data_IF_316754825982
#
_entry.id   IF_316754825982
#
_cell.length_a   1.000
_cell.length_b   1.000
_cell.length_c   1.000
_cell.angle_alpha   90.00
_cell.angle_beta   90.00
_cell.angle_gamma   90.00
#
_symmetry.space_group_name_H-M   'P 1'
#
loop_
_entity.id
_entity.type
_entity.pdbx_description
1 polymer ?
#
# COMPACT_ATOMS: atom_id res chain seq x y z
N UNK A 1 12.29 -30.54 -4.42
CA UNK A 1 11.18 -29.41 -4.25
C UNK A 1 11.35 -28.07 -4.35
N UNK A 2 11.71 -27.28 -4.84
CA UNK A 2 12.22 -26.17 -4.93
C UNK A 2 11.32 -25.07 -3.81
N UNK A 3 11.57 -24.25 -3.20
CA UNK A 3 11.37 -23.73 -1.80
C UNK A 3 10.74 -22.24 -2.18
N UNK A 4 9.85 -21.61 -3.09
CA UNK A 4 9.50 -20.49 -3.74
C UNK A 4 9.86 -19.26 -2.76
N UNK A 5 11.04 -18.50 -3.17
CA UNK A 5 11.14 -17.18 -2.55
C UNK A 5 10.52 -16.24 -2.15
N UNK A 6 10.09 -15.45 -1.02
CA UNK A 6 9.29 -14.38 -0.74
C UNK A 6 9.07 -13.44 -1.34
N UNK A 7 8.79 -12.68 -1.91
CA UNK A 7 8.71 -11.55 -2.76
C UNK A 7 8.81 -10.31 -1.50
N UNK A 8 8.83 -9.00 -1.92
CA UNK A 8 8.67 -7.62 -1.14
C UNK A 8 7.38 -7.16 -1.56
N UNK A 9 6.04 -6.94 -0.96
CA UNK A 9 4.93 -5.99 -1.82
C UNK A 9 4.63 -5.23 -1.08
N UNK A 10 4.66 -3.95 -1.27
CA UNK A 10 4.02 -2.46 -0.13
C UNK A 10 2.25 -3.21 -0.77
N UNK A 11 2.05 -2.81 0.71
CA UNK A 11 0.43 -2.72 0.75
C UNK A 11 -0.24 -1.41 1.12
N UNK A 12 -1.04 -0.58 -0.50
CA UNK A 12 -1.51 0.31 -0.07
C UNK A 12 -2.68 0.81 1.16
N UNK A 13 -3.31 1.84 1.18
CA UNK A 13 -4.49 2.04 1.81
C UNK A 13 -5.48 0.81 1.82
N UNK A 14 -6.03 0.51 0.50
CA UNK A 14 -6.74 0.32 0.02
C UNK A 14 -7.13 -1.22 0.79
N UNK A 15 -5.46 -1.71 0.27
CA UNK A 15 -5.65 -3.15 0.74
C UNK A 15 -5.58 -4.03 2.22
N UNK A 16 -4.90 -3.09 3.20
CA UNK A 16 -5.29 -3.22 4.35
C UNK A 16 -6.96 -2.96 5.09
N UNK A 17 -7.63 -1.93 4.31
CA UNK A 17 -8.71 -1.51 4.90
C UNK A 17 -9.70 -2.71 4.18
N UNK A 18 -9.38 -3.27 2.76
CA UNK A 18 -10.23 -4.39 2.74
C UNK A 18 -10.16 -5.90 2.79
N UNK A 19 -8.88 -5.72 3.98
CA UNK A 19 -8.91 -6.74 4.97
C UNK A 19 -9.13 -6.84 6.06
N UNK A 20 -9.33 -5.37 6.12
CA UNK A 20 -9.49 -5.40 7.95
C UNK A 20 -11.47 -4.93 8.00
N UNK A 21 -12.03 -4.94 6.86
CA UNK A 21 -13.70 -4.60 6.70
C UNK A 21 -13.96 -6.58 5.93
N UNK A 22 -12.92 -7.10 5.82
CA UNK A 22 -13.53 -8.48 5.62
C UNK A 22 -14.31 -8.89 4.64
N UNK A 23 -13.69 -7.76 3.22
CA UNK A 23 -14.15 -7.31 1.75
C UNK A 23 -14.31 -8.36 0.79
N UNK A 24 -14.44 -8.83 -0.01
CA UNK A 24 -14.35 -10.00 -0.96
C UNK A 24 -12.92 -10.16 -1.71
N UNK A 25 -12.05 -9.45 -0.92
CA UNK A 25 -10.48 -9.69 -1.47
C UNK A 25 -9.59 -10.19 -0.58
N UNK A 26 -10.78 -10.15 0.94
CA UNK A 26 -9.49 -10.70 2.11
C UNK A 26 -8.87 -11.98 2.18
N UNK A 27 -9.88 -13.06 1.47
CA UNK A 27 -8.76 -14.39 1.68
C UNK A 27 -7.64 -14.20 0.99
N UNK A 28 -7.43 -13.12 -0.31
CA UNK A 28 -6.37 -13.49 -1.03
C UNK A 28 -5.29 -12.59 -0.47
N UNK A 29 -5.18 -11.80 0.11
CA UNK A 29 -4.93 -10.74 0.91
C UNK A 29 -4.25 -11.54 1.89
N UNK A 30 -4.73 -12.12 2.59
CA UNK A 30 -4.32 -13.25 3.42
C UNK A 30 -3.22 -14.22 3.05
N UNK A 31 -3.24 -14.60 1.76
CA UNK A 31 -1.99 -14.98 1.18
C UNK A 31 -1.01 -14.43 1.06
N UNK A 32 -1.40 -13.24 0.70
CA UNK A 32 -0.14 -12.27 0.55
C UNK A 32 0.02 -12.32 2.22
N UNK A 33 -0.08 -11.78 2.59
CA UNK A 33 0.53 -11.23 4.17
C UNK A 33 1.03 -13.49 4.59
N UNK A 34 0.22 -14.36 4.24
CA UNK A 34 1.05 -15.80 4.61
C UNK A 34 2.54 -15.88 4.09
N UNK A 35 3.38 -15.08 2.69
CA UNK A 35 3.81 -15.92 1.59
C UNK A 35 4.59 -14.46 1.63
N UNK A 36 4.29 -13.52 1.55
CA UNK A 36 5.08 -12.45 1.10
C UNK A 36 5.50 -11.84 1.92
N UNK A 37 6.72 -10.90 1.92
CA UNK A 37 7.21 -9.87 2.48
C UNK A 37 6.32 -8.65 2.47
N UNK A 38 5.70 -7.93 3.51
CA UNK A 38 4.67 -7.27 3.64
C UNK A 38 5.53 -5.83 4.09
N UNK A 39 5.71 -4.66 2.62
CA UNK A 39 5.89 -3.31 3.48
C UNK A 39 4.54 -2.47 3.32
N UNK A 40 4.83 -1.77 4.51
CA UNK A 40 4.04 -0.64 4.62
C UNK A 40 4.05 0.79 4.86
N UNK A 41 4.19 1.51 4.03
CA UNK A 41 4.62 2.83 3.91
C UNK A 41 3.68 3.83 5.15
N UNK A 42 4.73 4.60 6.11
CA UNK A 42 3.56 5.80 7.20
C UNK A 42 2.90 6.40 6.62
N UNK A 43 2.52 6.65 5.68
CA UNK A 43 1.15 7.70 4.87
C UNK A 43 0.18 6.45 5.28
N UNK A 44 0.06 5.47 5.06
CA UNK A 44 -0.64 3.99 4.79
C UNK A 44 -1.32 4.10 6.43
N UNK A 45 -0.76 4.19 7.57
CA UNK A 45 -1.07 4.51 8.77
C UNK A 45 -1.47 5.94 9.08
N UNK A 46 -0.82 6.84 8.61
CA UNK A 46 -2.31 8.01 8.34
C UNK A 46 -3.17 7.98 8.16
N UNK A 47 -3.64 7.52 6.61
CA UNK A 47 -5.14 7.69 5.67
C UNK A 47 -5.63 6.15 7.21
N UNK A 48 -5.19 5.09 7.42
CA UNK A 48 -6.21 4.16 8.32
C UNK A 48 -6.68 5.03 9.84
N UNK A 49 -5.44 5.79 10.08
CA UNK A 49 -6.17 5.90 11.04
C UNK A 49 -7.08 7.09 11.03
N UNK A 50 -7.35 7.93 9.84
CA UNK A 50 -8.83 8.85 9.66
C UNK A 50 -9.63 7.81 9.19
N UNK A 51 -9.82 6.71 8.74
CA UNK A 51 -10.62 5.92 8.38
C UNK A 51 -11.48 5.46 9.85
N UNK A 52 -10.35 4.65 10.81
CA UNK A 52 -10.63 3.96 11.93
C UNK A 52 -11.74 5.10 12.78
N UNK A 53 -11.15 6.57 12.80
CA UNK A 53 -12.10 7.59 13.42
C UNK A 53 -13.20 7.65 13.10
N UNK A 54 -13.41 7.40 11.66
CA UNK A 54 -14.60 7.69 11.09
C UNK A 54 -15.98 6.49 11.15
N UNK A 55 -15.16 5.23 11.62
CA UNK A 55 -15.77 4.14 11.66
C UNK A 55 -15.50 3.78 13.14
N UNK A 56 -15.30 4.55 13.85
CA UNK A 56 -15.22 3.80 15.61
C UNK A 56 -14.37 2.58 15.26
N UNK A 57 -13.51 2.79 14.41
CA UNK A 57 -12.31 1.21 15.14
C UNK A 57 -11.43 1.72 16.49
N UNK A 58 -10.97 0.21 16.49
CA UNK A 58 -10.07 0.59 17.49
C UNK A 58 -8.78 1.00 16.68
N UNK A 59 -8.07 2.16 16.79
CA UNK A 59 -7.02 2.32 15.86
C UNK A 59 -5.75 1.50 16.32
N UNK A 60 -5.58 1.64 17.47
CA UNK A 60 -3.87 0.95 18.24
C UNK A 60 -3.93 -0.33 18.19
N UNK A 61 -5.31 -1.10 18.30
CA UNK A 61 -5.59 -2.75 17.63
C UNK A 61 -4.95 -2.87 15.99
N UNK A 62 -5.60 -2.04 14.84
CA UNK A 62 -5.41 -2.19 14.02
C UNK A 62 -3.78 -1.56 13.16
N UNK A 63 -3.09 -0.91 13.73
CA UNK A 63 -1.87 -0.55 13.66
C UNK A 63 -0.79 -1.34 14.40
N UNK A 64 -1.15 -2.04 15.82
CA UNK A 64 -0.48 -3.15 16.13
C UNK A 64 -0.38 -4.56 15.37
N UNK A 65 -1.74 -5.00 14.71
CA UNK A 65 -1.76 -5.92 13.51
C UNK A 65 -0.38 -5.38 12.25
N UNK A 66 -1.26 -4.24 11.85
CA UNK A 66 -0.02 -3.99 10.85
C UNK A 66 1.48 -4.29 11.08
N UNK A 67 2.04 -3.46 12.54
CA UNK A 67 3.42 -3.79 13.12
C UNK A 67 3.96 -5.04 12.85
N UNK A 68 2.70 -6.04 13.46
CA UNK A 68 3.23 -7.13 13.26
C UNK A 68 3.54 -8.25 12.13
N UNK A 69 2.73 -7.21 10.86
CA UNK A 69 2.59 -8.07 9.81
C UNK A 69 3.20 -7.82 8.25
N UNK A 70 3.79 -6.26 8.78
CA UNK A 70 4.75 -5.81 7.86
C UNK A 70 5.85 -4.50 8.44
N UNK A 71 6.59 -4.29 7.87
CA UNK A 71 7.50 -3.41 8.21
C UNK A 71 6.89 -1.92 7.90
N UNK A 72 7.05 -1.32 8.43
CA UNK A 72 7.06 0.15 8.39
C UNK A 72 7.60 0.81 7.66
N UNK A 73 7.51 1.14 6.60
CA UNK A 73 8.97 2.43 6.15
C UNK A 73 8.48 3.75 5.96
N UNK A 74 9.36 4.46 6.78
CA UNK A 74 9.25 5.73 7.04
C UNK A 74 9.22 7.05 5.23
N UNK A 75 8.85 8.19 5.42
CA UNK A 75 9.24 9.01 4.58
C UNK A 75 10.52 9.31 4.44
N UNK A 76 11.26 8.93 3.75
CA UNK A 76 12.59 9.24 2.77
C UNK A 76 12.48 10.39 2.45
N UNK A 77 13.98 11.20 2.59
CA UNK A 77 14.38 12.55 1.39
C UNK A 77 14.28 12.00 0.38
N UNK A 78 14.80 10.49 -0.37
CA UNK A 78 14.99 9.73 -1.35
C UNK A 78 13.47 9.92 -2.03
N UNK A 79 12.65 9.32 -1.31
CA UNK A 79 10.92 8.84 -1.98
C UNK A 79 10.14 10.76 -1.89
N UNK A 80 10.99 11.58 -1.16
CA UNK A 80 10.02 12.75 -1.36
C UNK A 80 10.69 13.44 -2.95
N UNK A 81 11.80 13.55 -3.08
CA UNK A 81 12.45 14.12 -3.89
C UNK A 81 11.73 13.16 -5.30
N UNK A 82 11.66 11.83 -5.41
CA UNK A 82 11.19 11.31 -6.48
C UNK A 82 9.88 11.41 -6.71
N UNK A 83 8.90 11.78 -5.75
CA UNK A 83 7.24 11.16 -5.85
C UNK A 83 7.62 12.98 -6.21
N UNK A 84 8.14 13.85 -6.40
CA UNK A 84 7.93 15.21 -6.60
C UNK A 84 7.70 15.24 -8.59
N UNK A 85 9.17 14.33 -9.31
CA UNK A 85 8.39 13.76 -10.68
C UNK A 85 7.72 12.69 -10.79
N UNK A 86 6.95 11.76 -9.79
CA UNK A 86 6.36 10.54 -10.68
C UNK A 86 4.83 11.07 -10.76
N UNK A 87 4.72 12.35 -9.52
CA UNK A 87 3.41 12.67 -9.22
C UNK A 87 3.37 13.46 -10.16
N UNK A 88 4.09 14.28 -10.58
CA UNK A 88 3.45 15.71 -11.96
C UNK A 88 3.22 14.35 -13.34
N UNK A 89 4.30 13.38 -13.57
CA UNK A 89 4.09 12.58 -14.32
C UNK A 89 2.31 12.18 -14.59
N UNK A 90 2.07 11.36 -13.84
CA UNK A 90 1.31 10.72 -13.63
C UNK A 90 -0.30 11.51 -13.67
N UNK A 91 -0.25 13.07 -12.96
CA UNK A 91 -0.92 13.69 -13.11
C UNK A 91 -1.33 14.58 -14.28
N UNK A 92 -0.63 14.23 -15.24
CA UNK A 92 -0.58 14.47 -16.41
C UNK A 92 -1.56 13.59 -17.57
N UNK A 93 -1.88 12.14 -17.05
CA UNK A 93 -2.42 11.37 -17.78
C UNK A 93 -4.12 10.95 -16.72
N UNK A 94 -3.86 11.11 -15.44
CA UNK A 94 -5.06 10.40 -14.44
C UNK A 94 -4.88 12.09 -13.54
N UNK A 95 -5.85 12.84 -13.65
CA UNK A 95 -6.46 14.13 -13.11
C UNK A 95 -6.16 14.32 -11.66
N UNK A 96 -7.24 13.48 -11.08
CA UNK A 96 -7.43 13.12 -9.77
C UNK A 96 -6.49 12.16 -9.22
N UNK A 97 -5.38 12.04 -9.61
CA UNK A 97 -4.51 11.04 -8.80
C UNK A 97 -3.87 12.08 -7.45
N UNK A 98 -3.93 11.36 -6.71
CA UNK A 98 -3.14 12.00 -5.28
C UNK A 98 -2.46 12.27 -4.48
N UNK A 99 -1.62 12.51 -4.17
CA UNK A 99 -0.49 13.01 -3.97
C UNK A 99 0.29 11.74 -3.00
N UNK A 100 -0.54 11.29 -1.73
CA UNK A 100 -0.42 10.59 -1.01
C UNK A 100 -0.22 9.08 -1.66
N UNK A 101 -1.33 8.79 -2.43
CA UNK A 101 -1.21 7.48 -3.39
C UNK A 101 -0.01 7.48 -4.42
N UNK A 102 0.27 8.44 -4.74
CA UNK A 102 1.64 9.17 -5.26
C UNK A 102 3.21 8.76 -4.82
N UNK A 103 2.85 9.06 -3.42
CA UNK A 103 3.87 8.88 -2.86
C UNK A 103 4.13 7.00 -2.23
N UNK A 104 3.20 6.37 -2.02
CA UNK A 104 3.02 4.91 -1.74
C UNK A 104 3.49 4.37 -2.92
N UNK A 105 2.97 4.46 -4.10
CA UNK A 105 4.10 4.34 -5.47
C UNK A 105 4.96 4.34 -5.52
N UNK A 106 5.47 5.49 -5.22
CA UNK A 106 7.01 6.08 -5.71
C UNK A 106 8.14 4.82 -4.29
N UNK A 107 7.29 4.82 -3.15
CA UNK A 107 7.75 4.02 -2.12
C UNK A 107 8.09 2.75 -2.47
N UNK A 108 7.36 2.34 -3.03
CA UNK A 108 7.04 0.68 -3.86
C UNK A 108 8.37 0.89 -5.28
N UNK A 109 8.41 1.97 -5.73
CA UNK A 109 8.98 1.61 -7.39
C UNK A 109 10.94 1.97 -6.40
N UNK A 110 10.72 2.96 -5.57
CA UNK A 110 12.18 3.17 -5.21
C UNK A 110 12.61 1.42 -4.29
N UNK A 111 11.75 0.99 -3.79
CA UNK A 111 12.19 -0.50 -3.31
C UNK A 111 12.06 -1.71 -4.29
N UNK A 112 12.50 -1.28 -5.53
CA UNK A 112 11.74 -2.46 -6.29
C UNK A 112 10.40 -3.37 -5.87
N UNK A 113 9.77 -2.60 -5.67
CA UNK A 113 8.74 -4.10 -5.64
C UNK A 113 7.61 -3.73 -6.12
N UNK A 114 6.52 -4.36 -6.01
CA UNK A 114 4.84 -4.03 -6.54
C UNK A 114 3.81 -3.27 -5.43
N UNK A 115 3.25 -2.52 -5.87
CA UNK A 115 1.65 -2.62 -4.79
C UNK A 115 0.61 -3.01 -5.26
N UNK A 116 0.08 -3.89 -3.90
CA UNK A 116 -0.87 -3.71 -3.98
C UNK A 116 -2.22 -3.08 -3.61
N UNK A 117 -3.14 -3.26 -4.33
CA UNK A 117 -4.25 -2.19 -4.23
C UNK A 117 -5.47 -2.34 -5.05
N UNK A 118 -6.47 -2.03 -4.68
CA UNK A 118 -7.89 -2.26 -5.56
C UNK A 118 -8.49 -1.05 -5.93
N UNK A 119 -7.86 -0.05 -5.74
CA UNK A 119 -8.05 1.28 -6.48
C UNK A 119 -7.88 1.32 -7.97
N UNK A 120 -9.20 1.53 -8.33
CA UNK A 120 -9.15 1.33 -10.16
C UNK A 120 -7.90 2.67 -10.63
N UNK A 121 -7.88 3.39 -9.77
CA UNK A 121 -6.80 4.95 -10.62
C UNK A 121 -5.38 4.37 -10.46
N UNK A 122 -5.12 2.96 -10.01
CA UNK A 122 -3.58 2.33 -10.39
C UNK A 122 -3.91 1.90 -11.63
N UNK A 123 -4.60 1.12 -12.20
CA UNK A 123 -5.17 0.44 -13.20
C UNK A 123 -3.73 0.34 -14.42
N UNK A 124 -3.55 1.53 -14.61
CA UNK A 124 -2.57 2.10 -15.74
C UNK A 124 -1.27 1.51 -15.62
N UNK A 125 -0.93 2.04 -14.36
CA UNK A 125 0.18 2.18 -13.65
C UNK A 125 1.51 1.03 -13.50
N UNK A 126 2.61 1.11 -13.75
CA UNK A 126 3.60 0.37 -13.58
C UNK A 126 3.75 0.01 -12.07
N UNK A 127 4.02 -1.19 -11.92
CA UNK A 127 4.35 -1.57 -10.31
C UNK A 127 3.52 -1.80 -9.62
N UNK A 128 2.03 -2.08 -10.24
CA UNK A 128 0.66 -2.29 -9.52
C UNK A 128 0.47 -4.38 -9.87
N UNK A 129 -0.01 -4.63 -8.83
CA UNK A 129 -1.00 -5.71 -8.36
C UNK A 129 -1.99 -5.63 -7.83
N UNK A 130 -3.04 -5.64 -9.15
CA UNK A 130 -4.39 -4.80 -8.71
C UNK A 130 -5.38 -5.77 -8.21
N UNK A 131 -6.08 -5.89 -7.03
CA UNK A 131 -7.01 -6.81 -6.60
C UNK A 131 -8.82 -6.63 -7.70
N UNK A 132 -9.42 -7.71 -7.79
CA UNK A 132 -10.27 -7.75 -8.49
C UNK A 132 -11.56 -8.78 -7.53
#
# INVERSE_FOLDING_TARGET
>A
MERRESRMIVFDTYAWIEYFIDGKNANSIENYLKNEVILTPILVLLEISNKANKENWDIKKHMNFIKLKSTIFGLTEDVIIENGKNYNNIRKKIKDFGIVDSTILTTARINNCKILTGDPHFKSLDNVELLT
#
